data_IF_548723008937
#
_entry.id   IF_548723008937
#
_cell.length_a   1.000
_cell.length_b   1.000
_cell.length_c   1.000
_cell.angle_alpha   90.00
_cell.angle_beta   90.00
_cell.angle_gamma   90.00
#
_symmetry.space_group_name_H-M   'P 1'
#
loop_
_entity.id
_entity.type
_entity.pdbx_description
1 polymer ?
#
# COMPACT_ATOMS: atom_id res chain seq x y z
N UNK A 1 6.81 18.97 12.77
CA UNK A 1 5.68 17.75 12.53
C UNK A 1 6.91 16.31 12.35
N UNK A 2 6.30 15.62 13.20
CA UNK A 2 6.63 13.67 12.48
C UNK A 2 5.80 13.59 11.64
N UNK A 3 6.00 13.41 10.10
CA UNK A 3 5.11 13.07 9.30
C UNK A 3 5.44 11.04 9.19
N UNK A 4 4.23 10.07 9.65
CA UNK A 4 4.50 9.02 9.55
C UNK A 4 4.34 8.37 8.50
N UNK A 5 5.19 7.79 7.91
CA UNK A 5 5.65 7.17 6.57
C UNK A 5 4.33 6.16 6.40
N UNK A 6 3.74 6.52 5.45
CA UNK A 6 2.31 5.53 4.65
C UNK A 6 2.68 4.90 3.57
N UNK A 7 2.62 3.43 4.14
CA UNK A 7 3.24 2.53 2.76
C UNK A 7 1.96 1.42 2.43
N UNK A 8 1.41 2.63 0.79
CA UNK A 8 0.20 2.31 0.09
C UNK A 8 0.43 1.07 -0.99
N UNK A 9 -0.40 0.25 -0.88
CA UNK A 9 -0.30 -1.23 -1.65
C UNK A 9 0.55 -2.29 -1.13
N UNK A 10 -0.44 -3.27 -1.36
CA UNK A 10 0.17 -5.00 -1.53
C UNK A 10 -0.58 -5.45 -2.36
N UNK A 11 -0.73 -5.65 -4.03
CA UNK A 11 -1.41 -6.08 -4.99
C UNK A 11 -1.34 -8.04 -4.82
N UNK A 12 -1.89 -8.54 -4.57
CA UNK A 12 -1.29 -10.03 -4.70
C UNK A 12 -2.48 -10.40 -5.99
N UNK A 13 -1.71 -10.51 -7.26
CA UNK A 13 -2.23 -10.95 -8.33
C UNK A 13 -2.76 -12.34 -8.08
N UNK A 14 -3.56 -13.00 -8.32
CA UNK A 14 -4.00 -14.75 -8.82
C UNK A 14 -3.18 -14.68 -9.88
N UNK A 15 -2.13 -15.88 -9.20
CA UNK A 15 -1.57 -16.61 -10.44
C UNK A 15 -2.49 -17.20 -11.20
N UNK A 16 -2.45 -16.66 -12.73
CA UNK A 16 -3.11 -17.27 -13.58
C UNK A 16 -1.48 -18.37 -14.24
N UNK A 17 -1.61 -19.21 -13.82
CA UNK A 17 -0.58 -20.07 -14.41
C UNK A 17 0.42 -20.07 -13.97
N UNK A 18 1.06 -21.84 -13.11
CA UNK A 18 2.15 -21.74 -13.53
C UNK A 18 3.49 -22.01 -12.13
N UNK A 19 3.43 -22.54 -10.87
CA UNK A 19 3.99 -22.59 -9.93
C UNK A 19 5.21 -21.67 -9.18
N UNK A 20 4.33 -20.82 -8.25
CA UNK A 20 5.01 -20.67 -6.92
C UNK A 20 4.58 -20.91 -5.81
N UNK A 21 4.93 -21.59 -5.11
CA UNK A 21 3.68 -21.87 -4.23
C UNK A 21 3.13 -20.32 -3.43
N UNK A 22 2.28 -19.96 -3.05
CA UNK A 22 1.40 -18.94 -2.92
C UNK A 22 1.92 -18.55 -1.19
N UNK A 23 1.99 -19.66 -0.44
CA UNK A 23 2.40 -20.11 0.85
C UNK A 23 3.90 -19.28 1.15
N UNK A 24 4.94 -19.15 0.09
CA UNK A 24 6.33 -18.65 0.48
C UNK A 24 5.97 -16.74 0.63
N UNK A 25 5.68 -16.35 -0.68
CA UNK A 25 5.66 -15.21 -0.67
C UNK A 25 4.53 -14.23 0.24
N UNK A 26 3.10 -14.70 1.02
CA UNK A 26 2.50 -14.65 2.11
C UNK A 26 3.20 -14.54 3.41
N UNK A 27 4.10 -15.46 3.40
CA UNK A 27 5.54 -15.01 4.58
C UNK A 27 6.73 -14.20 4.55
N UNK A 28 7.01 -13.65 3.19
CA UNK A 28 7.41 -12.77 3.28
C UNK A 28 7.49 -11.57 3.37
N UNK A 29 5.80 -11.14 2.44
CA UNK A 29 5.00 -10.43 3.22
C UNK A 29 4.76 -9.98 4.47
N UNK A 30 4.12 -11.26 4.86
CA UNK A 30 4.10 -10.72 6.83
C UNK A 30 5.34 -9.91 7.27
N UNK A 31 6.61 -10.91 7.05
CA UNK A 31 8.06 -10.41 7.63
C UNK A 31 8.03 -8.88 7.52
N UNK A 32 7.92 -8.53 6.39
CA UNK A 32 8.02 -6.71 5.34
C UNK A 32 6.50 -6.11 6.21
N UNK A 33 5.81 -6.45 6.20
CA UNK A 33 4.75 -5.78 7.14
C UNK A 33 5.46 -5.47 8.31
N UNK A 34 5.37 -6.51 9.32
CA UNK A 34 6.19 -6.18 10.42
C UNK A 34 7.09 -5.95 10.77
N UNK A 35 8.45 -5.54 9.68
CA UNK A 35 9.26 -4.49 9.60
C UNK A 35 8.55 -3.49 9.60
N UNK A 36 8.40 -2.99 8.64
CA UNK A 36 7.76 -1.63 8.38
C UNK A 36 7.01 -0.73 9.75
N UNK A 37 6.01 -1.89 10.39
CA UNK A 37 4.87 -1.66 11.46
C UNK A 37 6.21 -1.37 12.41
N UNK A 38 7.45 -2.05 12.88
CA UNK A 38 8.07 -2.22 13.74
C UNK A 38 8.75 -0.59 13.60
N UNK A 39 9.07 -0.55 12.73
CA UNK A 39 9.78 1.08 12.07
C UNK A 39 9.04 2.16 12.48
N UNK A 40 7.41 1.92 12.54
CA UNK A 40 6.92 2.81 12.32
C UNK A 40 6.09 3.38 11.47
N UNK A 41 5.87 2.59 10.56
CA UNK A 41 5.38 2.79 8.83
C UNK A 41 4.07 2.16 9.29
N UNK A 42 3.06 3.30 8.83
CA UNK A 42 1.99 2.43 8.79
C UNK A 42 1.70 1.85 7.33
N UNK A 43 1.04 0.87 7.07
CA UNK A 43 0.88 -0.19 6.10
C UNK A 43 -0.29 -0.10 5.48
N UNK A 44 -1.05 0.34 4.70
CA UNK A 44 -2.18 0.41 4.50
C UNK A 44 -2.41 -0.74 2.90
N UNK A 45 -2.96 -1.60 2.60
CA UNK A 45 -3.70 -2.58 1.69
C UNK A 45 -4.87 -1.61 1.27
N UNK A 46 -4.64 -1.59 -0.88
CA UNK A 46 -5.80 -1.15 -1.55
C UNK A 46 -5.81 -2.14 -2.53
N UNK A 47 -6.90 -2.67 -3.03
CA UNK A 47 -6.99 -3.95 -3.60
C UNK A 47 -8.42 -3.64 -4.57
N UNK A 48 -8.30 -3.76 -6.01
CA UNK A 48 -9.45 -4.12 -6.84
C UNK A 48 -10.27 -5.08 -6.83
N UNK A 49 -9.62 -5.82 -6.13
CA UNK A 49 -10.60 -7.31 -5.54
C UNK A 49 -11.90 -6.96 -4.70
N UNK A 50 -12.64 -7.87 -4.72
CA UNK A 50 -13.73 -8.06 -3.63
C UNK A 50 -13.48 -8.23 -2.10
N UNK A 51 -14.21 -7.88 -1.11
CA UNK A 51 -14.01 -7.60 0.67
C UNK A 51 -13.56 -8.69 0.84
N UNK A 52 -13.99 -9.93 0.16
CA UNK A 52 -13.71 -11.26 1.11
C UNK A 52 -12.08 -11.90 0.88
N UNK A 53 -11.96 -11.41 0.05
CA UNK A 53 -10.55 -11.85 -0.79
C UNK A 53 -8.81 -10.72 0.08
N UNK A 54 -9.92 -9.05 -0.21
CA UNK A 54 -8.98 -8.58 0.68
C UNK A 54 -8.81 -8.59 1.69
N UNK A 55 -9.61 -8.99 2.79
CA UNK A 55 -9.85 -9.77 4.39
C UNK A 55 -8.71 -10.58 4.54
N UNK A 56 -9.29 -11.24 3.81
CA UNK A 56 -7.90 -12.50 3.85
C UNK A 56 -6.59 -12.57 3.82
N UNK A 57 -6.12 -11.54 2.71
CA UNK A 57 -5.07 -11.51 2.51
C UNK A 57 -4.32 -10.53 3.32
N UNK A 58 -5.06 -9.30 3.85
CA UNK A 58 -4.94 -8.19 4.31
C UNK A 58 -4.72 -9.56 6.16
N UNK A 59 -5.52 -10.06 6.60
CA UNK A 59 -5.13 -10.74 7.78
C UNK A 59 -3.93 -11.67 7.71
N UNK A 60 -3.67 -12.47 6.73
CA UNK A 60 -2.20 -13.44 6.57
C UNK A 60 -1.22 -12.19 6.25
N UNK A 61 -1.25 -11.47 5.72
CA UNK A 61 0.15 -10.36 5.65
C UNK A 61 0.33 -9.18 6.79
N UNK A 62 -0.35 -9.52 7.82
CA UNK A 62 -0.44 -8.83 9.34
C UNK A 62 -0.84 -7.17 9.43
N UNK A 63 -1.72 -6.87 8.06
CA UNK A 63 -1.76 -5.77 8.04
C UNK A 63 -3.34 -5.36 8.66
N UNK A 64 -4.26 -6.68 8.94
CA UNK A 64 -5.34 -6.76 10.20
C UNK A 64 -5.09 -7.50 11.12
N UNK A 65 -5.61 -7.58 11.83
CA UNK A 65 -5.25 -8.34 13.68
C UNK A 65 -6.48 -9.18 13.18
N UNK A 66 -5.98 -10.60 13.72
CA UNK A 66 -6.97 -11.76 13.91
C UNK A 66 -8.34 -11.06 14.33
N UNK A 67 -8.40 -10.14 15.51
CA UNK A 67 -9.22 -9.71 16.37
C UNK A 67 -9.63 -7.87 15.85
N UNK A 68 -9.29 -7.59 14.91
CA UNK A 68 -9.65 -6.16 14.70
C UNK A 68 -11.35 -6.60 13.73
N UNK A 69 -12.57 -6.78 14.57
CA UNK A 69 -13.64 -6.76 13.86
C UNK A 69 -13.95 -5.87 12.89
N UNK A 70 -15.12 -6.09 11.86
CA UNK A 70 -15.02 -5.35 10.90
C UNK A 70 -15.71 -4.30 11.01
N UNK A 71 -16.18 -4.05 12.05
CA UNK A 71 -17.15 -3.03 12.55
C UNK A 71 -16.43 -1.47 12.84
N UNK A 72 -15.12 -1.86 13.14
CA UNK A 72 -14.35 -0.59 13.49
C UNK A 72 -13.77 0.13 12.36
N UNK A 73 -14.63 0.14 11.14
CA UNK A 73 -14.00 1.17 10.12
C UNK A 73 -12.62 0.87 9.28
N UNK A 74 -11.67 -0.13 9.73
CA UNK A 74 -10.52 -0.37 9.36
C UNK A 74 -10.26 -0.93 7.98
N UNK A 75 -11.57 -1.11 7.66
CA UNK A 75 -11.99 -1.24 5.93
C UNK A 75 -13.11 -0.99 5.36
N UNK A 76 -13.03 -0.57 4.28
CA UNK A 76 -13.57 0.39 3.47
C UNK A 76 -14.17 -0.08 2.28
N UNK A 77 -14.87 -0.24 1.42
CA UNK A 77 -15.23 -0.23 -0.20
C UNK A 77 -14.60 1.29 -1.16
N UNK A 78 -13.83 1.01 -2.24
CA UNK A 78 -13.54 2.09 -2.82
C UNK A 78 -14.86 3.37 -3.26
N UNK A 79 -16.07 2.52 -3.42
CA UNK A 79 -17.21 3.46 -3.26
C UNK A 79 -17.85 4.29 -2.10
N UNK A 80 -17.68 3.85 -1.09
CA UNK A 80 -18.13 4.19 -0.25
C UNK A 80 -16.83 5.22 0.58
N UNK A 81 -15.76 5.14 0.21
CA UNK A 81 -14.91 6.32 0.41
C UNK A 81 -14.80 7.45 -0.64
N UNK A 82 -14.83 6.88 -1.30
CA UNK A 82 -14.95 8.04 -2.68
C UNK A 82 -16.27 9.22 -2.38
N UNK A 83 -17.63 8.44 -1.78
CA UNK A 83 -19.00 9.18 -1.30
C UNK A 83 -18.69 9.79 0.16
N UNK A 84 -17.96 9.72 0.74
CA UNK A 84 -17.44 10.15 2.00
C UNK A 84 -17.22 11.78 1.61
N UNK A 85 -17.82 13.13 3.03
CA UNK A 85 -17.45 14.29 2.39
C UNK A 85 -15.54 14.30 2.16
N UNK A 86 -15.22 15.45 2.19
CA UNK A 86 -13.67 15.71 2.56
C UNK A 86 -13.62 15.40 3.92
N UNK A 87 -14.21 16.16 5.25
CA UNK A 87 -14.23 16.03 6.63
C UNK A 87 -13.86 14.53 7.02
N UNK A 88 -14.96 13.67 6.78
CA UNK A 88 -15.48 12.32 6.67
C UNK A 88 -14.33 11.48 6.33
N UNK A 89 -13.57 11.83 5.37
CA UNK A 89 -11.82 10.93 4.39
C UNK A 89 -11.15 11.55 5.97
N UNK A 90 -11.23 13.18 5.91
CA UNK A 90 -9.91 13.55 6.69
C UNK A 90 -9.87 12.97 8.19
N UNK A 91 -11.06 12.59 8.23
CA UNK A 91 -11.69 11.91 9.83
C UNK A 91 -10.71 10.45 9.78
N UNK A 92 -11.45 9.27 8.66
CA UNK A 92 -11.43 8.57 8.89
C UNK A 92 -10.16 7.85 8.15
N UNK A 93 -9.17 8.48 7.68
CA UNK A 93 -8.42 7.93 6.62
C UNK A 93 -7.31 7.13 7.29
N UNK A 94 -7.09 7.56 8.83
CA UNK A 94 -6.00 7.05 9.35
C UNK A 94 -6.51 5.69 9.67
N UNK A 95 -7.86 5.34 10.35
CA UNK A 95 -8.05 4.16 10.54
C UNK A 95 -8.68 3.30 9.43
N UNK A 96 -8.60 3.84 8.46
CA UNK A 96 -8.27 2.93 7.18
C UNK A 96 -7.31 2.42 7.07
N UNK A 97 -7.39 0.86 6.84
CA UNK A 97 -6.03 -0.28 6.83
C UNK A 97 -6.30 -0.85 5.76
N UNK A 98 -7.46 -1.46 4.82
CA UNK A 98 -8.12 -1.70 4.01
C UNK A 98 -8.87 -1.47 2.79
N UNK A 99 -8.68 -0.93 1.54
CA UNK A 99 -9.44 -0.76 1.00
C UNK A 99 -9.67 -1.53 -0.05
N UNK A 100 -11.01 -2.14 -0.72
CA UNK A 100 -10.87 -2.95 -1.37
C UNK A 100 -12.31 -2.79 -2.59
N UNK A 101 -12.29 -3.52 -3.89
CA UNK A 101 -12.92 -3.09 -5.20
C UNK A 101 -12.54 -1.50 -5.17
N UNK A 102 -11.86 -1.51 -5.57
CA UNK A 102 -10.98 0.18 -5.96
C UNK A 102 -10.85 0.60 -7.29
N UNK A 103 -11.14 1.66 -7.66
CA UNK A 103 -10.56 2.12 -9.37
C UNK A 103 -9.67 2.91 -8.98
N UNK A 104 -8.54 3.66 -10.51
CA UNK A 104 -7.51 4.26 -10.14
C UNK A 104 -7.65 5.58 -9.47
N UNK A 105 -9.17 6.65 -9.50
CA UNK A 105 -9.55 7.94 -8.96
C UNK A 105 -9.39 7.32 -7.39
N UNK A 106 -9.93 6.28 -6.92
CA UNK A 106 -9.37 6.03 -5.72
C UNK A 106 -8.34 6.24 -4.65
N UNK A 107 -7.67 5.55 -5.40
CA UNK A 107 -5.98 4.92 -5.17
C UNK A 107 -5.67 6.79 -5.00
N UNK A 108 -5.78 7.35 -5.83
CA UNK A 108 -5.16 8.64 -5.99
C UNK A 108 -6.09 9.87 -5.08
N UNK A 109 -7.29 9.41 -4.84
CA UNK A 109 -7.84 10.00 -4.00
C UNK A 109 -7.49 9.96 -2.16
N UNK A 110 -6.94 8.83 -1.93
CA UNK A 110 -6.52 8.25 -0.57
C UNK A 110 -5.39 8.93 -0.19
N UNK A 111 -4.23 8.53 -1.58
CA UNK A 111 -3.12 9.53 -1.49
C UNK A 111 -3.25 10.71 -1.63
N UNK A 112 -4.14 11.25 -1.50
CA UNK A 112 -4.33 13.04 -1.71
C UNK A 112 -4.72 13.28 0.24
N UNK A 113 -5.39 12.40 0.26
CA UNK A 113 -5.77 12.50 1.63
C UNK A 113 -5.01 12.42 2.77
N UNK A 114 -4.27 11.35 2.37
CA UNK A 114 -2.63 10.76 3.23
C UNK A 114 -1.86 12.11 3.39
N UNK A 115 -1.60 13.00 2.54
CA UNK A 115 -1.01 13.81 2.05
C UNK A 115 -1.66 15.52 2.89
N UNK A 116 -2.98 15.00 2.40
CA UNK A 116 -3.09 16.68 2.93
C UNK A 116 -3.13 16.57 4.94
N UNK A 117 -3.27 15.02 4.96
CA UNK A 117 -2.96 15.19 6.34
C UNK A 117 -1.94 15.38 7.34
N UNK A 118 -0.69 15.52 6.47
CA UNK A 118 0.86 15.82 6.54
C UNK A 118 1.69 14.45 7.17
N UNK A 119 1.22 13.55 6.34
CA UNK A 119 1.66 12.05 6.24
C UNK A 119 2.50 12.05 5.04
N UNK A 120 3.94 11.54 5.24
CA UNK A 120 4.54 11.29 4.10
C UNK A 120 4.19 9.94 3.15
N UNK A 121 4.23 9.76 1.96
CA UNK A 121 2.87 9.00 1.47
C UNK A 121 4.14 8.37 0.08
N UNK A 122 4.16 6.92 -0.14
CA UNK A 122 4.97 5.89 -0.65
C UNK A 122 3.70 4.85 -1.25
N UNK A 123 3.66 4.76 -2.31
CA UNK A 123 2.64 4.31 -3.22
C UNK A 123 3.86 3.41 -3.82
N UNK A 124 3.42 1.78 -4.31
CA UNK A 124 3.84 0.88 -5.04
C UNK A 124 2.92 0.49 -5.91
N UNK A 125 3.05 0.71 -7.30
CA UNK A 125 1.95 0.42 -8.73
C UNK A 125 2.98 -0.90 -9.42
N UNK A 126 2.40 -1.45 -10.24
CA UNK A 126 2.54 -2.34 -11.26
C UNK A 126 1.78 -1.64 -12.66
N UNK A 127 0.17 -1.12 -12.16
CA UNK A 127 -0.30 -1.23 -13.44
C UNK A 127 -0.24 0.12 -14.23
N UNK A 128 -0.46 0.31 -15.84
CA UNK A 128 -0.57 1.19 -16.54
C UNK A 128 -1.35 2.26 -16.69
N UNK A 129 -2.53 2.53 -15.15
CA UNK A 129 -3.22 3.76 -14.56
C UNK A 129 -3.07 4.17 -13.62
N UNK A 130 -1.49 3.79 -13.35
CA UNK A 130 -1.12 4.05 -11.97
C UNK A 130 -0.09 5.21 -11.77
N UNK A 131 0.40 6.00 -12.91
CA UNK A 131 1.11 6.67 -13.03
C UNK A 131 0.70 8.32 -12.17
N UNK A 132 -0.84 8.70 -12.52
CA UNK A 132 -0.97 9.40 -11.12
C UNK A 132 -0.89 9.54 -10.55
N UNK A 133 -1.50 8.71 -9.50
CA UNK A 133 -1.18 7.80 -8.14
C UNK A 133 0.25 8.08 -7.63
N UNK A 134 1.11 7.17 -8.85
CA UNK A 134 2.76 7.30 -8.28
C UNK A 134 3.29 8.44 -8.60
N UNK A 135 2.70 9.85 -9.66
CA UNK A 135 3.50 11.33 -9.18
C UNK A 135 2.72 11.58 -7.67
N UNK A 136 1.64 11.51 -7.55
CA UNK A 136 0.70 12.18 -6.42
C UNK A 136 1.53 11.95 -5.02
N UNK A 137 2.28 10.70 -4.75
CA UNK A 137 3.18 9.75 -4.01
C UNK A 137 4.28 11.13 -3.82
N UNK A 138 5.13 10.71 -2.18
CA UNK A 138 5.77 11.57 -1.89
C UNK A 138 7.23 10.58 -2.52
N UNK A 139 6.72 9.22 -2.76
CA UNK A 139 7.83 8.46 -3.53
C UNK A 139 7.27 7.27 -3.93
N UNK A 140 6.91 7.80 -5.06
CA UNK A 140 6.30 6.47 -6.24
C UNK A 140 7.23 5.25 -6.12
N UNK A 141 6.93 4.10 -6.21
CA UNK A 141 7.43 2.85 -6.26
C UNK A 141 7.04 1.65 -7.16
N UNK A 142 7.63 0.83 -8.31
CA UNK A 142 7.26 0.42 -9.15
C UNK A 142 8.42 -1.12 -8.98
N UNK A 143 7.60 -2.30 -9.60
CA UNK A 143 7.77 -3.55 -9.68
C UNK A 143 8.82 -3.58 -10.70
N UNK A 144 9.87 -4.09 -11.22
CA UNK A 144 10.73 -4.62 -12.19
C UNK A 144 10.33 -5.34 -13.40
N UNK A 145 9.68 -7.01 -12.83
CA UNK A 145 8.85 -7.73 -13.74
C UNK A 145 7.77 -7.38 -13.94
N UNK A 146 7.09 -7.05 -12.83
CA UNK A 146 5.15 -7.12 -12.56
C UNK A 146 4.86 -5.84 -12.73
N UNK A 147 5.92 -4.59 -13.17
CA UNK A 147 5.44 -3.15 -13.27
C UNK A 147 5.45 -3.04 -14.95
N UNK A 148 4.08 -2.34 -15.83
CA UNK A 148 4.53 -2.06 -16.86
C UNK A 148 5.43 -0.97 -16.95
N UNK A 149 5.84 -0.59 -18.25
CA UNK A 149 6.99 0.22 -18.62
C UNK A 149 6.75 1.50 -18.30
N UNK A 150 5.18 1.96 -18.72
CA UNK A 150 4.18 3.43 -17.77
C UNK A 150 4.34 3.31 -16.20
N UNK A 151 4.36 2.38 -15.39
CA UNK A 151 4.43 2.49 -14.20
C UNK A 151 6.26 2.39 -13.75
N UNK A 152 6.95 2.04 -14.85
CA UNK A 152 8.28 2.21 -14.28
C UNK A 152 9.08 3.76 -14.22
N UNK A 153 8.37 4.18 -15.35
CA UNK A 153 8.67 5.53 -15.91
C UNK A 153 8.23 6.22 -15.20
N UNK A 154 7.12 6.41 -14.21
CA UNK A 154 6.33 6.86 -13.81
C UNK A 154 6.95 7.32 -12.17
N UNK A 155 7.64 6.07 -12.08
CA UNK A 155 8.25 5.79 -10.57
C UNK A 155 9.72 6.05 -9.82
N UNK A 156 9.84 6.56 -9.00
CA UNK A 156 11.15 7.39 -8.21
C UNK A 156 12.19 5.71 -8.25
N UNK A 157 11.42 4.77 -7.89
CA UNK A 157 12.59 4.25 -7.47
C UNK A 157 11.66 2.61 -7.84
N UNK A 158 12.66 1.77 -8.89
CA UNK A 158 11.86 0.45 -9.03
C UNK A 158 12.61 -0.64 -8.69
N UNK A 159 12.13 -1.78 -8.03
CA UNK A 159 11.95 -2.26 -7.46
C UNK A 159 12.54 -3.76 -8.04
N UNK A 160 13.66 -4.14 -8.44
CA UNK A 160 14.81 -4.63 -8.87
C UNK A 160 14.15 -6.57 -8.83
N UNK A 161 13.91 -6.79 -7.62
CA UNK A 161 13.68 -8.53 -7.39
C UNK A 161 12.28 -8.64 -7.13
N UNK A 162 11.05 -7.87 -7.27
CA UNK A 162 10.17 -7.94 -7.85
C UNK A 162 9.17 -8.34 -5.57
N UNK A 163 9.91 -8.02 -5.00
CA UNK A 163 9.51 -8.58 -3.98
C UNK A 163 9.47 -7.58 -2.84
N UNK A 164 8.28 -7.39 -1.68
CA UNK A 164 8.35 -6.18 -1.41
C UNK A 164 8.68 -5.89 0.22
N UNK A 165 9.34 -7.50 0.54
CA UNK A 165 10.44 -7.42 1.76
C UNK A 165 11.50 -6.15 1.10
N UNK A 166 11.91 -5.96 -0.11
CA UNK A 166 13.11 -4.84 -0.30
C UNK A 166 12.38 -3.13 -0.41
N UNK A 167 10.60 -3.46 0.09
CA UNK A 167 10.55 -1.97 0.78
C UNK A 167 11.15 -1.72 1.67
N UNK A 168 11.20 -2.50 2.44
CA UNK A 168 10.99 -2.59 4.62
C UNK A 168 13.27 -2.04 4.15
N UNK A 169 13.47 -2.43 3.83
CA UNK A 169 14.82 -2.04 3.05
C UNK A 169 15.33 -0.91 2.65
N UNK A 170 14.50 -0.35 1.53
CA UNK A 170 14.48 1.37 0.97
C UNK A 170 14.49 2.21 1.94
N UNK A 171 13.48 1.89 2.58
CA UNK A 171 13.07 2.54 3.70
C UNK A 171 14.32 2.56 4.89
N UNK A 172 14.88 1.66 4.78
CA UNK A 172 15.72 1.36 6.19
C UNK A 172 17.35 2.17 5.93
N UNK A 173 17.37 2.23 4.63
CA UNK A 173 18.51 2.97 3.80
C UNK A 173 18.29 4.52 4.15
N UNK A 174 16.95 4.62 3.54
CA UNK A 174 16.39 6.66 3.15
C UNK A 174 16.69 6.98 4.53
N UNK A 175 16.13 6.23 6.05
CA UNK A 175 16.57 6.63 7.38
C UNK A 175 17.83 7.13 7.37
N UNK A 176 18.82 5.69 7.16
CA UNK A 176 20.44 5.51 7.84
C UNK A 176 21.01 6.69 6.81
N UNK A 177 20.29 7.47 5.58
CA UNK A 177 21.30 8.91 5.03
C UNK A 177 20.58 9.97 5.55
N UNK A 178 19.63 9.78 5.49
CA UNK A 178 18.82 11.24 6.36
C UNK A 178 19.22 11.33 8.09
N UNK A 179 20.06 10.22 8.66
CA UNK A 179 20.26 10.59 10.22
C UNK A 179 21.89 11.24 10.01
N UNK A 180 22.59 10.47 8.68
CA UNK A 180 24.05 10.87 8.49
C UNK A 180 24.29 12.25 8.13
N UNK A 181 23.40 13.14 7.70
CA UNK A 181 23.32 14.41 6.86
C UNK A 181 23.01 15.62 8.55
#
# INVERSE_FOLDING_TARGET
MRGHLKAVNLKHNKVGGTDEPSMYRINDDLIAVEDCQYAGVNVKMIIDDNVFTAKVIATECGILKLNEEMDNGSMVEGVTFRNYTEEERMEKVDKIYVMARLSPLDKLLMAQCLKKKGHVVTITSDGTNDAPVLNEADIGLSMRIQGTEVAKESSDIVILDDNFASLATVLRWGRCVYNNI
#
